data_IF_017726762491
#
_entry.id   IF_017726762491
#
_cell.length_a   1.000
_cell.length_b   1.000
_cell.length_c   1.000
_cell.angle_alpha   90.00
_cell.angle_beta   90.00
_cell.angle_gamma   90.00
#
_symmetry.space_group_name_H-M   'P 1'
#
loop_
_entity.id
_entity.type
_entity.pdbx_description
1 polymer ?
#
# COMPACT_ATOMS: atom_id res chain seq x y z
N UNK A 1 34.28 -16.12 -11.73
CA UNK A 1 33.01 -16.72 -11.48
C UNK A 1 33.57 -18.22 -11.43
N UNK A 2 33.20 -19.29 -10.59
CA UNK A 2 33.24 -20.71 -10.57
C UNK A 2 31.15 -20.70 -11.58
N UNK A 3 31.59 -21.95 -12.37
CA UNK A 3 30.26 -22.17 -13.09
C UNK A 3 29.16 -22.20 -12.39
N UNK A 4 29.18 -22.95 -10.95
CA UNK A 4 28.05 -22.91 -9.99
C UNK A 4 27.80 -20.84 -9.42
N UNK A 5 28.43 -20.10 -9.63
CA UNK A 5 27.68 -19.09 -9.21
C UNK A 5 27.20 -18.17 -10.63
N UNK A 6 27.95 -18.90 -11.86
CA UNK A 6 27.22 -18.33 -12.96
C UNK A 6 26.01 -19.09 -13.03
N UNK A 7 25.67 -20.10 -12.62
CA UNK A 7 24.83 -20.97 -13.36
C UNK A 7 23.75 -20.07 -12.49
N UNK A 8 23.62 -20.10 -11.16
CA UNK A 8 23.18 -19.44 -10.27
C UNK A 8 22.43 -18.33 -10.59
N UNK A 9 23.63 -17.45 -10.48
CA UNK A 9 22.91 -16.02 -10.96
C UNK A 9 22.05 -15.62 -12.27
N UNK A 10 22.48 -16.86 -13.34
CA UNK A 10 21.52 -16.90 -14.14
C UNK A 10 20.27 -17.17 -14.28
N UNK A 11 19.88 -18.22 -13.26
CA UNK A 11 18.44 -18.69 -12.68
C UNK A 11 18.33 -17.63 -12.04
N UNK A 12 18.70 -16.67 -10.76
CA UNK A 12 17.77 -15.53 -10.29
C UNK A 12 17.89 -14.70 -10.98
N UNK A 13 18.58 -14.08 -12.09
CA UNK A 13 18.10 -13.52 -13.15
C UNK A 13 16.89 -13.45 -14.11
N UNK A 14 16.45 -14.99 -14.27
CA UNK A 14 15.14 -15.01 -15.12
C UNK A 14 14.20 -15.12 -13.91
N UNK A 15 14.53 -15.00 -12.80
CA UNK A 15 13.60 -15.42 -11.89
C UNK A 15 12.78 -13.69 -11.87
N UNK A 16 13.87 -12.86 -11.71
CA UNK A 16 13.48 -11.21 -11.95
C UNK A 16 13.02 -10.99 -12.75
N UNK A 17 13.33 -11.61 -13.88
CA UNK A 17 12.58 -11.38 -15.52
C UNK A 17 11.23 -11.73 -15.00
N UNK A 18 11.03 -12.96 -15.11
CA UNK A 18 9.09 -13.71 -15.03
C UNK A 18 8.67 -12.87 -13.80
N UNK A 19 9.20 -11.97 -12.87
CA UNK A 19 8.13 -11.19 -12.43
C UNK A 19 8.24 -9.69 -12.99
N UNK A 20 8.90 -9.72 -13.23
CA UNK A 20 8.77 -7.79 -13.75
C UNK A 20 7.73 -8.13 -14.96
N UNK A 21 7.84 -9.23 -15.59
CA UNK A 21 6.42 -9.22 -16.42
C UNK A 21 5.63 -9.36 -16.15
N UNK A 22 5.42 -9.96 -14.60
CA UNK A 22 3.83 -10.86 -13.83
C UNK A 22 3.22 -8.94 -13.45
N UNK A 23 4.53 -8.45 -13.09
CA UNK A 23 4.65 -6.80 -12.98
C UNK A 23 3.77 -5.90 -13.62
N UNK A 24 4.50 -5.70 -14.87
CA UNK A 24 3.89 -4.98 -16.08
C UNK A 24 2.82 -5.49 -16.50
N UNK A 25 2.51 -6.48 -16.68
CA UNK A 25 1.16 -7.24 -16.96
C UNK A 25 -0.07 -6.81 -16.10
N UNK A 26 0.19 -7.02 -14.29
CA UNK A 26 -0.97 -6.48 -13.98
C UNK A 26 -1.13 -5.05 -13.95
N UNK A 27 -0.03 -3.99 -14.07
CA UNK A 27 0.24 -2.69 -14.33
C UNK A 27 -1.45 -2.44 -15.43
N UNK A 28 -0.36 -2.85 -16.60
CA UNK A 28 -0.97 -3.04 -18.31
C UNK A 28 -2.60 -2.99 -18.05
N UNK A 29 -3.18 -4.76 -17.19
CA UNK A 29 -4.65 -4.70 -16.89
C UNK A 29 -5.05 -4.01 -16.11
N UNK A 30 -4.66 -3.52 -14.68
CA UNK A 30 -4.99 -2.56 -13.90
C UNK A 30 -5.80 -0.97 -14.82
N UNK A 31 -4.80 -0.51 -15.27
CA UNK A 31 -4.91 0.27 -16.21
C UNK A 31 -5.70 0.60 -17.45
N UNK A 32 -5.83 -0.56 -17.90
CA UNK A 32 -7.63 -0.87 -18.78
C UNK A 32 -8.62 -0.72 -18.45
N UNK A 33 -8.91 -1.70 -17.08
CA UNK A 33 -10.03 -1.99 -16.00
C UNK A 33 -10.30 -0.46 -15.72
N UNK A 34 -9.47 0.22 -15.02
CA UNK A 34 -9.53 1.54 -13.94
C UNK A 34 -10.23 2.62 -14.97
N UNK A 35 -9.71 2.49 -16.12
CA UNK A 35 -9.61 4.01 -17.32
C UNK A 35 -10.79 4.47 -17.06
N UNK A 36 -11.87 4.08 -17.56
CA UNK A 36 -13.25 4.50 -17.41
C UNK A 36 -13.53 5.16 -16.03
N UNK A 37 -13.54 4.39 -14.96
CA UNK A 37 -13.61 4.97 -14.06
C UNK A 37 -12.44 6.48 -13.38
N UNK A 38 -11.33 5.94 -13.67
CA UNK A 38 -10.19 7.39 -13.66
C UNK A 38 -10.98 8.53 -14.48
N UNK A 39 -11.43 8.22 -15.53
CA UNK A 39 -11.87 9.28 -16.59
C UNK A 39 -13.08 10.94 -15.77
N UNK A 40 -14.12 9.95 -15.06
CA UNK A 40 -15.21 9.71 -14.20
C UNK A 40 -14.76 10.36 -13.15
N UNK A 41 -13.94 9.98 -11.75
CA UNK A 41 -13.75 10.62 -10.83
C UNK A 41 -12.05 11.37 -10.49
N UNK A 42 -11.56 10.95 -11.49
CA UNK A 42 -10.15 11.99 -11.04
C UNK A 42 -10.08 13.61 -12.06
N UNK A 43 -10.53 13.19 -13.65
CA UNK A 43 -9.61 14.15 -14.46
C UNK A 43 -10.97 15.49 -14.46
N UNK A 44 -12.10 15.83 -14.17
CA UNK A 44 -13.22 16.02 -14.07
C UNK A 44 -13.29 16.94 -12.65
N UNK A 45 -12.88 16.52 -11.79
CA UNK A 45 -12.82 16.88 -10.29
C UNK A 45 -11.46 17.82 -10.17
N UNK A 46 -11.56 18.71 -8.93
CA UNK A 46 -10.41 19.84 -9.05
C UNK A 46 -9.17 19.45 -8.40
N UNK A 47 -8.06 20.29 -8.15
CA UNK A 47 -6.82 19.83 -7.60
C UNK A 47 -6.93 19.62 -6.53
N UNK A 48 -6.82 18.59 -5.56
CA UNK A 48 -6.16 18.63 -4.12
C UNK A 48 -5.43 17.10 -3.92
N UNK A 49 -4.96 17.10 -2.92
CA UNK A 49 -3.88 16.13 -2.40
C UNK A 49 -4.25 14.69 -3.02
N UNK A 50 -5.63 14.21 -3.04
CA UNK A 50 -5.94 13.22 -3.00
C UNK A 50 -5.52 12.59 -4.39
N UNK A 51 -5.60 14.32 -5.42
CA UNK A 51 -5.86 13.80 -7.11
C UNK A 51 -4.03 13.58 -7.49
N UNK A 52 -3.40 14.47 -6.76
CA UNK A 52 -1.72 14.32 -7.01
C UNK A 52 -1.65 13.06 -6.40
N UNK A 53 -1.60 12.44 -4.65
CA UNK A 53 -1.25 11.11 -4.70
C UNK A 53 -2.03 10.13 -5.49
N UNK A 54 -3.11 10.22 -6.13
CA UNK A 54 -3.83 9.39 -7.25
C UNK A 54 -2.52 9.33 -8.63
N UNK A 55 -2.23 10.44 -8.99
CA UNK A 55 -0.91 10.55 -10.34
C UNK A 55 -0.12 9.93 -9.91
N UNK A 56 0.58 9.80 -8.71
CA UNK A 56 1.79 9.59 -8.84
C UNK A 56 1.91 7.90 -8.29
N UNK A 57 1.04 7.13 -7.48
CA UNK A 57 0.67 5.85 -7.55
C UNK A 57 0.61 5.69 -8.75
N UNK A 58 -0.10 5.92 -9.59
CA UNK A 58 -0.83 5.60 -10.72
C UNK A 58 0.24 5.39 -12.19
N UNK A 59 0.37 6.41 -11.84
CA UNK A 59 2.27 6.75 -13.38
C UNK A 59 3.04 6.45 -13.21
N UNK A 60 3.96 6.62 -12.27
CA UNK A 60 5.05 6.10 -11.80
C UNK A 60 5.23 4.84 -12.33
N UNK A 61 4.75 4.08 -11.87
CA UNK A 61 5.44 2.69 -13.54
C UNK A 61 5.35 2.92 -14.49
N UNK A 62 4.36 3.50 -15.48
CA UNK A 62 4.80 4.03 -16.77
C UNK A 62 6.50 4.64 -16.88
N UNK A 63 6.77 5.06 -15.86
CA UNK A 63 8.12 6.02 -15.88
C UNK A 63 9.50 4.71 -15.31
N UNK A 64 9.05 3.97 -14.35
CA UNK A 64 10.49 2.86 -13.61
C UNK A 64 10.34 1.66 -14.75
N UNK A 65 8.78 0.71 -15.02
CA UNK A 65 8.70 -0.43 -15.57
C UNK A 65 9.81 -0.69 -17.03
N UNK A 66 9.70 0.68 -17.93
CA UNK A 66 10.48 0.60 -18.86
C UNK A 66 11.96 0.43 -18.94
N UNK A 67 12.64 0.86 -17.81
CA UNK A 67 13.99 0.64 -17.43
C UNK A 67 14.26 -0.59 -16.66
N UNK A 68 13.29 -1.42 -15.78
CA UNK A 68 13.28 -2.79 -15.30
C UNK A 68 13.64 -4.05 -15.83
N UNK A 69 13.20 -4.00 -17.54
CA UNK A 69 13.80 -5.30 -17.87
C UNK A 69 14.91 -5.29 -18.61
N UNK A 70 16.09 -3.82 -18.55
CA UNK A 70 17.21 -3.84 -19.19
C UNK A 70 18.06 -4.33 -17.77
N UNK A 71 17.99 -3.97 -16.67
CA UNK A 71 18.59 -4.43 -15.30
C UNK A 71 18.56 -5.54 -14.82
N UNK A 72 17.10 -6.65 -15.20
CA UNK A 72 16.47 -7.63 -14.82
C UNK A 72 17.09 -8.19 -15.86
N UNK A 73 18.11 -8.32 -16.99
CA UNK A 73 18.39 -9.27 -18.02
C UNK A 73 17.39 -9.68 -18.82
N UNK A 74 16.36 -8.84 -19.32
CA UNK A 74 14.91 -9.54 -19.73
C UNK A 74 15.47 -9.50 -21.69
N UNK A 75 16.04 -8.24 -21.82
CA UNK A 75 16.26 -8.10 -23.03
C UNK A 75 17.45 -8.59 -23.94
N UNK A 76 17.44 -9.90 -24.26
CA UNK A 76 19.05 -10.51 -24.91
C UNK A 76 19.24 -9.68 -26.13
N UNK A 77 20.22 -9.41 -25.52
CA UNK A 77 21.61 -8.30 -26.50
C UNK A 77 21.15 -6.83 -26.32
N UNK A 78 20.31 -6.55 -25.63
CA UNK A 78 19.58 -5.19 -25.76
C UNK A 78 19.99 -4.23 -23.98
N UNK A 79 21.46 -4.49 -24.10
CA UNK A 79 21.99 -3.81 -22.65
C UNK A 79 21.94 -2.24 -23.02
N UNK A 80 20.91 -1.52 -21.96
CA UNK A 80 20.73 0.37 -22.27
C UNK A 80 22.35 0.48 -22.18
N UNK A 81 22.91 1.93 -23.04
CA UNK A 81 23.79 2.39 -22.11
C UNK A 81 24.12 3.05 -20.87
N UNK A 82 23.14 3.25 -20.55
CA UNK A 82 23.26 3.19 -18.68
C UNK A 82 24.13 2.19 -17.90
N UNK A 83 24.44 2.85 -17.13
CA UNK A 83 25.82 2.19 -16.25
C UNK A 83 25.01 1.26 -15.26
N UNK A 84 24.97 0.33 -14.44
CA UNK A 84 24.54 -0.80 -13.61
C UNK A 84 24.32 -0.02 -12.38
N UNK A 85 25.34 0.58 -11.65
CA UNK A 85 24.74 1.39 -10.74
C UNK A 85 23.33 2.33 -10.86
N UNK A 86 23.13 2.95 -11.46
CA UNK A 86 22.39 4.26 -11.65
C UNK A 86 21.55 3.52 -12.08
N UNK A 87 21.34 2.44 -12.99
CA UNK A 87 19.73 1.79 -12.50
C UNK A 87 19.38 0.66 -12.03
N UNK A 88 20.04 0.37 -11.04
CA UNK A 88 20.15 -0.41 -10.00
C UNK A 88 19.29 1.28 -8.90
N UNK A 89 20.59 2.33 -8.33
CA UNK A 89 19.71 3.31 -7.85
C UNK A 89 18.38 3.77 -8.43
N UNK A 90 18.07 3.91 -9.67
CA UNK A 90 16.90 4.24 -10.24
C UNK A 90 15.78 3.28 -9.44
N UNK A 91 15.65 2.30 -9.65
CA UNK A 91 15.30 1.38 -9.64
C UNK A 91 14.16 1.29 -7.91
N UNK A 92 15.67 1.32 -7.15
CA UNK A 92 15.53 1.08 -5.78
C UNK A 92 14.76 2.34 -5.44
N UNK A 93 15.27 3.71 -5.67
CA UNK A 93 14.89 4.98 -5.57
C UNK A 93 13.67 5.09 -5.84
N UNK A 94 12.84 4.82 -7.31
CA UNK A 94 11.47 4.60 -7.49
C UNK A 94 10.59 3.63 -6.78
N UNK A 95 10.91 2.75 -6.05
CA UNK A 95 10.46 1.82 -5.68
C UNK A 95 10.14 1.99 -4.01
N UNK A 96 11.18 2.63 -3.48
CA UNK A 96 10.64 3.10 -2.42
C UNK A 96 10.05 4.30 -2.55
N UNK A 97 10.26 5.39 -3.06
CA UNK A 97 8.95 6.65 -3.29
C UNK A 97 7.69 6.09 -3.57
N UNK A 98 7.53 5.37 -4.69
CA UNK A 98 6.20 4.09 -4.49
C UNK A 98 5.86 3.29 -3.21
N UNK A 99 6.69 2.90 -2.56
CA UNK A 99 5.64 2.24 -1.31
C UNK A 99 5.77 3.80 -0.16
N UNK A 100 6.15 4.47 -0.09
CA UNK A 100 6.31 5.75 1.04
C UNK A 100 5.04 6.30 0.44
N UNK A 101 4.51 6.96 -0.67
CA UNK A 101 3.59 7.29 -1.11
C UNK A 101 2.26 6.52 -1.29
N UNK A 102 2.29 5.03 -1.39
CA UNK A 102 1.26 4.20 -1.25
C UNK A 102 1.15 3.99 0.54
N UNK A 103 1.83 4.04 1.54
CA UNK A 103 1.48 4.01 2.83
C UNK A 103 0.88 5.26 2.99
N UNK A 104 1.15 6.23 2.52
CA UNK A 104 0.75 7.80 3.02
C UNK A 104 -0.62 7.76 2.37
N UNK A 105 -0.96 7.18 1.43
CA UNK A 105 -2.54 7.06 1.36
C UNK A 105 -3.31 5.98 2.08
N UNK A 106 -2.39 5.23 3.02
CA UNK A 106 -3.44 3.64 3.60
C UNK A 106 -3.19 4.77 4.97
N UNK A 107 -1.99 5.51 4.92
CA UNK A 107 -1.94 6.70 6.56
C UNK A 107 -3.24 7.25 6.49
N UNK A 108 -3.39 7.76 5.39
CA UNK A 108 -4.53 8.93 5.76
C UNK A 108 -5.54 8.27 5.47
N UNK A 109 -5.96 7.31 4.72
CA UNK A 109 -6.97 6.51 5.31
C UNK A 109 -7.57 5.91 6.93
N UNK A 110 -6.39 5.50 7.20
CA UNK A 110 -6.84 4.87 8.59
C UNK A 110 -6.64 6.00 9.61
N UNK A 111 -6.00 7.12 9.75
CA UNK A 111 -6.13 8.62 10.18
C UNK A 111 -7.66 9.13 9.78
N UNK A 112 -8.18 9.12 8.64
CA UNK A 112 -9.43 9.77 8.52
C UNK A 112 -10.69 8.37 9.27
N UNK A 113 -10.07 6.82 9.38
CA UNK A 113 -11.67 6.31 10.09
C UNK A 113 -10.97 6.26 12.02
N UNK A 114 -10.32 6.89 11.85
CA UNK A 114 -10.10 7.70 13.81
C UNK A 114 -10.06 8.78 13.84
N UNK A 115 -11.20 9.36 13.34
CA UNK A 115 -12.01 10.55 12.75
C UNK A 115 -11.13 11.56 13.12
N UNK A 116 -9.78 11.19 12.08
CA UNK A 116 -9.26 12.52 11.97
C UNK A 116 -8.34 13.09 13.26
N UNK A 117 -8.54 11.87 14.36
CA UNK A 117 -7.70 12.49 16.04
C UNK A 117 -5.99 12.87 15.75
N UNK A 118 -6.06 14.06 16.15
CA UNK A 118 -4.33 14.57 16.11
C UNK A 118 -3.48 13.57 16.64
N UNK A 119 -3.40 12.83 17.46
CA UNK A 119 -2.87 11.85 18.29
C UNK A 119 -2.52 10.87 17.45
N UNK A 120 -3.33 10.17 16.90
CA UNK A 120 -3.37 8.70 15.69
C UNK A 120 -2.46 9.35 14.80
N UNK A 121 -2.92 10.87 14.05
CA UNK A 121 -1.96 11.33 13.03
C UNK A 121 -0.66 11.54 13.21
N UNK A 122 -0.53 12.32 14.56
CA UNK A 122 1.02 12.39 14.82
C UNK A 122 1.75 10.74 14.91
N UNK A 123 0.83 10.13 15.86
CA UNK A 123 1.55 8.62 15.42
C UNK A 123 2.16 8.03 14.10
N UNK A 124 1.05 8.05 13.62
CA UNK A 124 1.06 7.35 12.16
C UNK A 124 2.32 8.21 11.15
N UNK A 125 2.57 9.20 11.42
CA UNK A 125 3.31 10.71 10.47
C UNK A 125 4.68 9.76 11.50
N UNK A 126 5.12 9.75 12.75
CA UNK A 126 6.32 10.11 13.12
C UNK A 126 6.58 8.17 12.78
N UNK A 127 5.73 7.43 12.85
CA UNK A 127 6.19 5.57 12.58
C UNK A 127 6.83 5.90 11.21
N UNK A 128 5.66 6.34 10.40
CA UNK A 128 6.00 6.34 8.71
C UNK A 128 7.38 6.75 8.80
N UNK A 129 7.73 7.37 9.13
CA UNK A 129 9.36 8.39 9.08
C UNK A 129 10.08 8.04 10.21
N UNK A 130 9.99 7.20 10.82
CA UNK A 130 10.91 6.54 11.37
C UNK A 130 11.24 4.98 10.89
N UNK A 131 10.33 4.65 10.39
CA UNK A 131 10.82 3.14 9.43
C UNK A 131 10.78 2.92 8.22
N UNK A 132 10.55 3.68 7.70
CA UNK A 132 11.05 4.57 6.22
C UNK A 132 12.34 4.74 5.83
N UNK A 133 12.56 5.94 7.04
CA UNK A 133 13.71 6.74 7.11
C UNK A 133 14.87 6.24 7.78
N UNK A 134 14.69 4.72 8.62
CA UNK A 134 15.65 3.76 8.60
C UNK A 134 15.96 2.71 7.80
N UNK A 135 14.89 2.83 7.30
CA UNK A 135 15.21 1.66 5.83
C UNK A 135 15.88 2.14 4.58
N UNK A 136 15.62 3.42 4.44
CA UNK A 136 16.28 4.28 3.34
C UNK A 136 17.52 4.39 3.78
N UNK A 137 18.33 4.60 5.13
CA UNK A 137 19.09 4.65 5.60
C UNK A 137 20.42 3.81 5.65
N UNK A 138 19.31 2.80 5.96
CA UNK A 138 19.81 1.40 5.99
C UNK A 138 20.64 0.75 4.35
N UNK A 139 19.60 1.24 3.73
CA UNK A 139 20.07 0.91 1.88
C UNK A 139 21.36 1.94 1.37
N UNK A 140 20.92 3.25 1.79
CA UNK A 140 22.05 4.37 1.58
C UNK A 140 23.09 3.71 2.04
N UNK A 141 23.34 3.83 3.26
CA UNK A 141 24.87 3.66 3.91
C UNK A 141 25.26 1.78 4.00
N UNK A 142 24.61 0.98 2.89
CA UNK A 142 24.89 -0.35 2.88
C UNK A 142 26.38 -0.57 2.09
N UNK A 143 27.57 -1.11 3.00
CA UNK A 143 28.82 -0.58 2.16
C UNK A 143 28.94 -1.87 1.25
N UNK A 144 28.59 -1.63 -0.24
CA UNK A 144 28.75 -2.41 -1.47
C UNK A 144 30.02 -2.25 -1.47
N UNK A 145 31.03 -3.32 -1.35
CA UNK A 145 32.69 -3.28 -1.61
C UNK A 145 32.65 -3.16 -3.42
N UNK A 146 31.60 -3.75 -4.00
CA UNK A 146 31.93 -3.60 -5.55
C UNK A 146 30.60 -3.07 -6.18
N UNK A 147 31.10 -2.39 -7.61
CA UNK A 147 29.69 -1.71 -8.15
C UNK A 147 28.89 -3.29 -8.64
N UNK A 148 27.47 -2.78 -8.80
CA UNK A 148 26.58 -3.52 -9.66
C UNK A 148 27.40 -3.69 -11.54
N UNK A 149 27.59 -4.97 -11.91
CA UNK A 149 28.28 -5.38 -13.02
C UNK A 149 27.56 -6.19 -13.83
N UNK A 150 27.78 -6.04 -15.56
CA UNK A 150 27.71 -6.80 -16.48
C UNK A 150 28.52 -8.52 -15.71
N UNK A 151 27.64 -9.74 -16.05
CA UNK A 151 28.54 -10.55 -16.32
C UNK A 151 28.65 -11.03 -17.80
N UNK A 152 30.05 -11.31 -18.14
CA UNK A 152 30.03 -11.61 -19.54
C UNK A 152 29.40 -12.50 -19.90
N UNK A 153 28.42 -12.93 -21.16
CA UNK A 153 27.26 -13.88 -21.21
C UNK A 153 26.25 -14.03 -20.41
N UNK A 154 25.95 -12.89 -19.82
CA UNK A 154 24.55 -12.67 -19.39
C UNK A 154 24.09 -11.72 -19.42
N UNK A 155 22.90 -11.21 -20.32
CA UNK A 155 22.41 -9.91 -20.10
C UNK A 155 22.10 -8.80 -18.77
N UNK A 156 21.36 -7.81 -18.44
CA UNK A 156 21.63 -7.51 -17.08
C UNK A 156 22.41 -7.17 -16.26
N UNK A 157 22.29 -6.70 -15.29
CA UNK A 157 22.88 -5.79 -13.77
C UNK A 157 22.97 -6.82 -12.60
N UNK A 158 24.38 -7.30 -11.56
CA UNK A 158 24.44 -8.28 -11.01
C UNK A 158 24.71 -7.80 -10.05
N UNK A 159 24.84 -7.96 -9.09
CA UNK A 159 25.14 -7.94 -7.62
C UNK A 159 26.08 -8.98 -7.83
N UNK A 160 27.79 -8.53 -7.48
CA UNK A 160 29.19 -9.51 -7.43
C UNK A 160 28.84 -10.52 -6.19
N UNK A 161 29.49 -11.48 -6.12
CA UNK A 161 29.23 -13.12 -4.88
C UNK A 161 30.15 -12.53 -4.10
N UNK A 162 30.98 -11.45 -3.76
CA UNK A 162 31.86 -11.09 -2.50
C UNK A 162 31.21 -10.26 -1.39
N UNK A 163 29.93 -9.45 -2.43
CA UNK A 163 28.98 -8.30 -1.18
C UNK A 163 27.33 -8.93 -1.51
N UNK A 164 27.33 -10.62 -1.77
CA UNK A 164 25.59 -11.09 -1.75
C UNK A 164 25.39 -10.96 -0.47
N UNK A 165 26.18 -11.57 0.61
CA UNK A 165 25.75 -11.63 2.09
C UNK A 165 24.98 -10.21 2.65
N UNK A 166 26.02 -9.19 2.61
CA UNK A 166 25.61 -7.90 2.57
C UNK A 166 24.72 -7.27 2.20
N UNK A 167 24.21 -7.28 0.85
CA UNK A 167 23.69 -6.46 -0.04
C UNK A 167 21.87 -7.00 0.11
N UNK A 168 22.18 -8.75 0.69
CA UNK A 168 21.03 -9.47 0.66
C UNK A 168 20.33 -8.74 2.34
N UNK A 169 21.60 -8.82 3.21
CA UNK A 169 21.08 -8.27 4.63
C UNK A 169 20.38 -7.13 4.65
N UNK A 170 21.23 -6.29 3.66
CA UNK A 170 20.51 -4.53 3.88
C UNK A 170 19.04 -4.61 3.30
N UNK A 171 18.67 -5.55 2.01
CA UNK A 171 17.71 -5.73 1.48
C UNK A 171 16.55 -6.23 2.74
N UNK A 172 16.81 -7.70 3.17
CA UNK A 172 15.71 -7.88 3.73
C UNK A 172 15.20 -7.28 5.12
N UNK A 173 16.47 -6.58 5.49
CA UNK A 173 15.98 -5.87 6.67
C UNK A 173 14.97 -4.83 6.41
N UNK A 174 15.08 -4.03 5.39
CA UNK A 174 14.54 -2.88 4.67
C UNK A 174 13.18 -3.18 4.41
N UNK A 175 12.86 -4.30 3.45
CA UNK A 175 11.87 -5.36 3.78
C UNK A 175 10.98 -5.63 5.07
N UNK A 176 11.65 -5.80 5.85
CA UNK A 176 11.23 -5.85 6.94
C UNK A 176 10.50 -5.00 7.68
N UNK A 177 11.51 -3.54 7.95
CA UNK A 177 11.14 -2.34 8.03
C UNK A 177 9.73 -2.06 7.39
N UNK A 178 9.68 -2.40 5.86
CA UNK A 178 8.21 -1.67 5.39
C UNK A 178 7.46 -2.33 5.85
N UNK A 179 7.30 -3.41 5.84
CA UNK A 179 6.28 -4.62 6.21
C UNK A 179 5.43 -3.99 8.03
N UNK A 180 6.76 -3.55 8.57
CA UNK A 180 6.50 -3.49 9.98
C UNK A 180 5.56 -2.40 10.08
N UNK A 181 5.82 -1.20 9.32
CA UNK A 181 4.89 -0.10 9.05
C UNK A 181 3.17 -0.53 8.44
N UNK A 182 3.12 -1.33 7.61
CA UNK A 182 2.11 -1.48 6.51
C UNK A 182 1.38 -2.39 7.84
N UNK A 183 1.87 -3.25 8.33
CA UNK A 183 1.44 -4.19 9.76
C UNK A 183 1.18 -2.94 11.04
N UNK A 184 1.52 -1.79 11.19
CA UNK A 184 0.79 -0.79 12.29
C UNK A 184 -0.56 -0.31 11.65
N UNK A 185 -0.44 -0.20 10.13
CA UNK A 185 -1.29 0.75 9.87
C UNK A 185 -2.51 -0.11 9.45
N UNK A 186 -2.00 -1.19 9.18
CA UNK A 186 -3.62 -2.71 9.23
C UNK A 186 -3.95 -3.05 10.66
N UNK A 187 -3.08 -3.08 11.64
CA UNK A 187 -3.73 -3.05 12.81
C UNK A 187 -4.35 -2.10 13.62
N UNK A 188 -3.75 -0.83 13.14
CA UNK A 188 -4.72 0.35 13.69
C UNK A 188 -6.06 0.42 12.75
N UNK A 189 -5.98 0.01 11.18
CA UNK A 189 -7.58 -0.01 10.70
C UNK A 189 -8.22 -1.25 11.49
N UNK A 190 -7.36 -2.44 11.29
CA UNK A 190 -8.95 -3.48 12.48
C UNK A 190 -9.11 -3.50 13.37
N UNK A 191 -8.38 -2.66 14.49
CA UNK A 191 -8.96 -1.71 15.63
C UNK A 191 -9.87 -1.11 15.68
N UNK A 192 -9.79 0.03 14.74
CA UNK A 192 -11.35 0.83 14.53
C UNK A 192 -12.45 -0.09 13.96
N UNK A 193 -12.01 -0.72 12.73
CA UNK A 193 -13.55 -1.81 12.38
C UNK A 193 -13.82 -2.55 13.02
N UNK A 194 -13.15 -2.96 14.04
CA UNK A 194 -13.76 -4.24 15.43
C UNK A 194 -14.94 -3.13 16.36
N UNK A 195 -14.10 -1.77 16.40
CA UNK A 195 -14.44 -1.01 17.44
C UNK A 195 -16.20 -0.43 16.90
N UNK A 196 -16.25 -0.39 15.46
CA UNK A 196 -17.26 0.34 14.73
C UNK A 196 -18.08 -1.19 14.81
N UNK A 197 -17.86 -2.47 14.44
CA UNK A 197 -18.97 -3.26 14.32
C UNK A 197 -19.51 -3.70 15.23
N UNK A 198 -18.50 -3.78 16.61
CA UNK A 198 -19.36 -3.65 18.07
C UNK A 198 -20.29 -2.65 18.61
N UNK A 199 -20.21 -1.35 17.79
CA UNK A 199 -20.53 -0.53 18.21
C UNK A 199 -22.21 -0.48 17.42
N UNK A 200 -22.08 -0.53 16.44
CA UNK A 200 -23.07 -0.12 15.44
C UNK A 200 -23.50 -0.71 14.53
N UNK A 201 -24.89 -1.20 14.17
CA UNK A 201 -25.86 -1.60 12.80
C UNK A 201 -25.05 -0.90 11.70
N UNK A 202 -24.65 -1.76 11.25
CA UNK A 202 -23.27 -1.06 9.78
C UNK A 202 -24.82 -0.96 8.98
N UNK A 203 -24.20 -0.23 8.32
CA UNK A 203 -24.47 0.58 6.60
C UNK A 203 -24.00 0.01 6.09
N UNK A 204 -24.41 -0.84 4.59
CA UNK A 204 -24.01 -1.44 3.98
C UNK A 204 -22.62 -1.06 3.09
N UNK A 205 -22.49 0.50 3.02
CA UNK A 205 -21.44 0.81 2.23
C UNK A 205 -20.36 0.99 3.00
N UNK A 206 -20.07 0.49 4.66
CA UNK A 206 -18.95 0.75 5.58
C UNK A 206 -18.30 -0.85 5.27
N UNK A 207 -19.16 -1.62 4.75
CA UNK A 207 -18.60 -2.97 5.00
C UNK A 207 -18.20 -3.16 3.68
N UNK A 208 -18.11 -2.68 2.44
CA UNK A 208 -17.15 -3.03 1.15
C UNK A 208 -16.34 -2.10 1.12
N UNK A 209 -16.16 -0.94 1.89
CA UNK A 209 -14.94 0.11 1.59
C UNK A 209 -13.92 -0.58 2.62
N UNK A 210 -14.53 -1.22 3.78
CA UNK A 210 -13.63 -1.80 4.59
C UNK A 210 -12.72 -3.44 4.15
N UNK A 211 -13.23 -4.03 3.44
CA UNK A 211 -13.41 -5.10 2.85
C UNK A 211 -12.49 -5.30 1.82
N UNK A 212 -12.31 -4.39 0.95
CA UNK A 212 -11.45 -3.70 -0.20
C UNK A 212 -10.46 -3.35 0.29
N UNK A 213 -9.96 -2.90 1.30
CA UNK A 213 -8.79 -2.37 1.94
C UNK A 213 -8.11 -3.37 2.67
N UNK A 214 -9.06 -4.42 3.36
CA UNK A 214 -8.16 -5.33 4.30
C UNK A 214 -7.56 -6.52 3.59
N UNK A 215 -8.25 -6.57 2.25
CA UNK A 215 -7.38 -7.45 0.90
C UNK A 215 -6.03 -6.53 1.04
N UNK A 216 -6.15 -5.51 0.08
CA UNK A 216 -5.18 -5.12 0.11
C UNK A 216 -4.38 -4.30 0.75
N UNK A 217 -4.66 -4.58 2.01
CA UNK A 217 -3.11 -5.04 3.05
C UNK A 217 -2.33 -6.01 3.20
N UNK A 218 -3.51 -6.58 2.98
CA UNK A 218 -2.87 -8.54 3.34
C UNK A 218 -2.36 -8.95 2.14
N UNK A 219 -2.68 -8.50 0.93
CA UNK A 219 -1.83 -8.69 -0.08
C UNK A 219 -0.84 -8.15 -0.13
N UNK A 220 -0.38 -7.06 -0.09
CA UNK A 220 1.16 -6.34 -0.07
C UNK A 220 1.97 -6.86 1.45
N UNK A 221 1.09 -7.09 2.86
CA UNK A 221 1.73 -7.57 3.89
C UNK A 221 2.02 -9.30 3.59
N UNK A 222 1.40 -10.01 2.74
CA UNK A 222 1.82 -11.35 2.44
C UNK A 222 2.89 -11.62 1.19
N UNK A 223 2.88 -10.53 0.13
CA UNK A 223 3.95 -10.48 -0.53
C UNK A 223 5.26 -10.02 -0.07
N UNK A 224 5.16 -8.61 1.01
CA UNK A 224 6.82 -8.44 1.29
C UNK A 224 7.30 -9.65 2.15
N UNK A 225 6.18 -10.29 2.96
CA UNK A 225 6.76 -11.24 4.01
C UNK A 225 7.43 -12.55 3.22
N UNK A 226 7.07 -12.89 2.16
CA UNK A 226 7.17 -13.41 0.74
C UNK A 226 8.85 -13.01 0.33
N UNK A 227 8.99 -11.83 0.21
CA UNK A 227 10.21 -11.58 -0.55
C UNK A 227 11.56 -11.47 1.00
N UNK A 228 10.81 -11.02 2.13
CA UNK A 228 11.96 -10.99 3.42
C UNK A 228 12.27 -12.69 3.32
N UNK A 229 11.42 -13.30 2.77
CA UNK A 229 12.18 -15.34 3.06
C UNK A 229 12.61 -15.60 1.64
N UNK A 230 12.50 -14.98 0.77
CA UNK A 230 13.12 -15.28 -0.35
C UNK A 230 14.40 -15.12 -0.63
N UNK A 231 14.81 -13.45 0.43
CA UNK A 231 15.97 -12.94 0.64
C UNK A 231 16.66 -13.64 1.60
N UNK A 232 16.23 -14.08 3.16
CA UNK A 232 16.67 -14.70 3.66
C UNK A 232 17.33 -16.22 3.10
N UNK A 233 16.42 -16.81 2.45
CA UNK A 233 16.74 -18.15 1.54
C UNK A 233 17.78 -18.05 1.05
N UNK A 234 17.80 -17.74 -0.42
CA UNK A 234 18.74 -17.74 -1.38
C UNK A 234 19.76 -16.76 -1.18
N UNK A 235 20.09 -15.81 -0.55
CA UNK A 235 20.77 -14.84 -0.03
C UNK A 235 21.20 -14.03 -1.65
N UNK A 236 20.25 -13.99 -2.16
CA UNK A 236 20.28 -13.09 -3.69
C UNK A 236 18.86 -12.22 -3.90
N UNK A 237 19.01 -10.72 -3.78
CA UNK A 237 17.96 -9.95 -4.06
C UNK A 237 17.17 -10.62 -5.17
N UNK A 238 17.92 -10.95 -6.34
CA UNK A 238 17.23 -11.06 -7.81
C UNK A 238 16.36 -11.85 -7.63
N UNK A 239 16.00 -12.92 -6.13
CA UNK A 239 15.07 -13.67 -6.43
C UNK A 239 13.45 -13.01 -5.59
N UNK A 240 13.50 -11.46 -5.14
CA UNK A 240 12.33 -10.98 -4.83
C UNK A 240 11.25 -10.56 -5.87
N UNK A 241 10.23 -10.96 -5.06
CA UNK A 241 9.12 -10.23 -6.07
C UNK A 241 8.68 -8.86 -6.22
N UNK A 242 9.96 -8.17 -6.66
CA UNK A 242 10.35 -6.79 -7.07
C UNK A 242 8.75 -5.70 -7.63
N UNK A 243 8.74 -6.90 -8.37
CA UNK A 243 8.28 -6.20 -9.80
C UNK A 243 6.85 -6.33 -9.52
N UNK A 244 6.36 -7.63 -9.30
CA UNK A 244 4.85 -7.79 -8.63
C UNK A 244 4.58 -6.64 -7.46
N UNK A 245 5.41 -6.98 -6.60
CA UNK A 245 5.62 -6.01 -5.18
C UNK A 245 5.15 -4.35 -5.46
N UNK A 246 5.94 -3.73 -7.01
CA UNK A 246 5.78 -2.56 -7.29
C UNK A 246 4.63 -2.37 -8.06
N UNK A 247 3.62 -3.10 -8.78
CA UNK A 247 2.48 -3.62 -9.22
C UNK A 247 1.31 -3.21 -8.52
N UNK A 248 1.56 -3.95 -7.06
CA UNK A 248 0.70 -4.37 -6.11
C UNK A 248 0.57 -2.42 -5.70
N UNK A 249 1.66 -2.23 -5.50
CA UNK A 249 2.08 -1.34 -4.69
C UNK A 249 1.15 0.25 -5.52
N UNK A 250 1.31 0.02 -6.77
CA UNK A 250 0.67 1.32 -7.84
C UNK A 250 -1.00 0.79 -7.46
N UNK A 251 -1.15 -0.53 -8.20
CA UNK A 251 -3.26 -1.20 -8.39
C UNK A 251 -3.48 -0.75 -6.97
N UNK A 252 -2.79 -1.24 -5.96
CA UNK A 252 -4.26 -0.98 -4.93
C UNK A 252 -4.41 0.25 -4.15
N UNK A 253 -3.10 0.52 -4.76
CA UNK A 253 -3.30 2.26 -3.57
C UNK A 253 -4.34 3.15 -4.72
N UNK A 254 -3.96 2.74 -5.81
CA UNK A 254 -4.60 3.85 -6.74
C UNK A 254 -6.46 3.29 -6.98
N UNK A 255 -6.74 1.95 -6.74
CA UNK A 255 -8.16 1.69 -7.08
C UNK A 255 -8.50 2.21 -5.80
N UNK A 256 -7.64 1.89 -4.18
CA UNK A 256 -8.27 2.71 -2.70
C UNK A 256 -9.04 3.98 -2.96
N UNK A 257 -8.20 5.46 -3.58
CA UNK A 257 -8.42 6.75 -4.07
C UNK A 257 -9.90 6.23 -5.24
N UNK A 258 -9.68 5.41 -5.75
CA UNK A 258 -11.14 5.74 -6.84
C UNK A 258 -12.14 5.11 -6.17
N UNK A 259 -12.26 4.25 -5.13
CA UNK A 259 -13.17 3.57 -4.76
C UNK A 259 -13.71 4.56 -3.77
N UNK A 260 -12.72 5.35 -3.39
CA UNK A 260 -13.17 6.04 -1.58
C UNK A 260 -13.90 7.75 -2.74
N UNK A 261 -13.33 7.65 -4.11
CA UNK A 261 -13.96 9.09 -4.91
C UNK A 261 -15.44 8.52 -5.22
N UNK A 262 -15.70 7.03 -5.60
CA UNK A 262 -16.98 6.83 -6.19
C UNK A 262 -17.62 6.89 -4.67
N UNK A 263 -17.40 6.34 -3.48
CA UNK A 263 -18.19 6.33 -2.95
C UNK A 263 -19.19 7.61 -2.19
N UNK A 264 -17.99 8.80 -2.19
CA UNK A 264 -18.35 9.95 -1.95
C UNK A 264 -19.34 10.80 -3.04
N UNK A 265 -18.60 10.41 -4.01
CA UNK A 265 -19.67 11.21 -5.31
C UNK A 265 -20.77 10.35 -5.24
N UNK A 266 -21.15 9.47 -4.62
CA UNK A 266 -22.55 8.80 -4.53
C UNK A 266 -23.47 9.20 -3.32
N UNK A 267 -22.56 9.61 -2.37
CA UNK A 267 -23.11 9.79 -0.97
C UNK A 267 -23.57 11.38 -1.19
N UNK A 268 -23.13 12.23 -2.08
CA UNK A 268 -23.58 13.41 -2.53
C UNK A 268 -24.96 13.95 -2.46
N UNK A 269 -25.26 13.19 -3.56
CA UNK A 269 -26.86 12.85 -4.24
C UNK A 269 -27.36 12.24 -2.99
N UNK A 270 -27.27 11.60 -2.57
CA UNK A 270 -28.54 11.30 -1.53
C UNK A 270 -28.25 12.16 -0.38
N UNK A 271 -27.59 12.79 0.23
CA UNK A 271 -27.68 13.78 1.13
C UNK A 271 -28.38 14.95 0.67
N UNK A 272 -28.37 15.18 -0.58
CA UNK A 272 -29.47 16.07 -1.22
C UNK A 272 -30.65 15.96 -1.39
N UNK A 273 -30.80 14.52 -1.36
CA UNK A 273 -32.16 13.78 -1.73
C UNK A 273 -33.08 13.49 -0.09
N UNK A 274 -32.30 14.12 0.67
CA UNK A 274 -32.86 13.97 2.31
C UNK A 274 -33.05 15.93 2.67
N UNK A 275 -34.65 16.40 2.40
CA UNK A 275 -34.78 17.56 2.57
C UNK A 275 -33.95 17.69 4.22
N UNK A 276 -32.88 18.50 4.75
CA UNK A 276 -31.88 18.69 6.17
C UNK A 276 -33.39 18.97 6.66
N UNK A 277 -34.62 19.32 6.77
CA UNK A 277 -35.54 18.93 7.71
C UNK A 277 -36.56 17.76 7.91
N UNK A 278 -35.93 16.89 6.68
CA UNK A 278 -36.60 15.47 7.18
C UNK A 278 -35.43 14.85 8.23
N UNK A 279 -34.30 14.73 8.21
CA UNK A 279 -33.19 14.31 9.15
C UNK A 279 -33.26 14.51 10.36
N UNK A 280 -33.56 16.28 10.70
CA UNK A 280 -33.28 16.75 11.65
C UNK A 280 -35.29 16.02 12.39
N UNK A 281 -36.17 15.87 11.66
CA UNK A 281 -37.25 14.91 12.04
C UNK A 281 -37.40 13.68 12.47
N UNK A 282 -36.59 12.76 11.56
CA UNK A 282 -36.14 11.56 12.12
C UNK A 282 -35.26 11.41 13.72
N UNK A 283 -34.26 12.48 13.99
CA UNK A 283 -33.28 12.44 14.85
C UNK A 283 -34.12 12.48 15.88
N UNK A 284 -35.24 13.95 15.57
CA UNK A 284 -36.23 14.09 17.12
C UNK A 284 -37.20 12.84 16.89
N UNK A 285 -37.51 12.57 16.51
CA UNK A 285 -38.46 11.03 16.32
C UNK A 285 -37.87 9.69 17.04
N UNK A 286 -36.54 9.70 16.56
CA UNK A 286 -35.80 8.59 17.33
C UNK A 286 -35.39 8.31 18.71
N UNK A 287 -35.44 10.21 19.15
CA UNK A 287 -34.67 10.74 20.48
C UNK A 287 -35.88 10.78 21.61
N UNK A 288 -37.59 11.29 20.94
CA UNK A 288 -38.55 11.09 21.83
C UNK A 288 -39.06 9.32 21.60
N UNK A 289 -38.70 8.79 21.32
CA UNK A 289 -38.68 7.17 21.24
C UNK A 289 -38.06 6.40 22.51
N UNK A 290 -37.17 6.96 22.67
CA UNK A 290 -36.23 6.48 24.07
C UNK A 290 -36.47 7.07 24.77
N UNK A 291 -36.92 8.29 25.09
CA UNK A 291 -37.23 9.16 25.77
C UNK A 291 -38.93 8.67 26.53
N UNK A 292 -39.66 7.97 25.46
CA UNK A 292 -40.80 7.56 26.19
C UNK A 292 -40.71 5.75 26.57
N UNK A 293 -39.65 5.49 27.10
CA UNK A 293 -39.01 4.18 27.04
C UNK A 293 -38.74 3.91 28.50
N UNK A 294 -38.90 4.90 29.40
CA UNK A 294 -38.25 4.86 30.83
C UNK A 294 -39.09 4.38 31.35
N UNK A 295 -40.25 3.90 32.43
CA UNK A 295 -40.91 3.98 33.25
C UNK A 295 -40.22 4.27 34.77
N UNK A 296 -41.00 5.30 34.91
CA UNK A 296 -40.81 6.01 36.71
C UNK A 296 -41.24 4.53 37.65
N UNK A 297 -40.49 3.87 38.10
CA UNK A 297 -40.84 3.41 39.24
C UNK A 297 -40.60 4.49 40.59
N UNK A 298 -42.05 5.02 40.65
CA UNK A 298 -41.67 6.27 41.94
C UNK A 298 -42.83 5.59 42.92
N UNK A 299 -42.10 5.40 43.55
CA UNK A 299 -42.91 5.37 45.00
C UNK A 299 -44.15 6.37 45.47
N UNK A 300 -45.49 5.66 45.89
CA UNK A 300 -46.22 6.20 46.84
C UNK A 300 -46.64 5.50 47.84
N UNK A 301 -46.33 5.99 48.89
CA UNK A 301 -47.04 6.19 50.20
C UNK A 301 -48.25 6.37 50.49
N UNK A 302 -49.30 5.66 51.25
CA UNK A 302 -50.00 6.20 52.42
C UNK A 302 -50.94 5.11 53.01
N UNK A 303 -50.78 4.97 54.19
CA UNK A 303 -51.56 5.24 55.39
C UNK A 303 -52.60 4.45 55.72
N UNK A 304 -53.23 3.09 56.50
CA UNK A 304 -54.14 3.66 57.85
C UNK A 304 -55.60 3.06 58.30
N UNK A 305 -55.83 2.17 58.90
CA UNK A 305 -56.65 2.04 59.44
C UNK A 305 -57.49 0.49 59.07
N UNK A 306 -57.80 -0.30 60.08
CA UNK A 306 -58.60 -1.55 60.21
C UNK A 306 -57.60 -2.54 61.44
#
# INVERSE_FOLDING_TARGET
>A
MDQVAFVNAARAGRFSTYDTVVGMTLVAFDYILNINKERKFIWGKGWGLGKILYFIVRYMPFLDFPIWPFADSFVAGGNLPMDCNVATYFVVITLSIATCVSDVVYGLRTWALWERGRWIGLFLIVAGVAFHGTAIALLATSPTRTPVQRIPRLDGCFTPPGDYAQTSAAMWKAFLLTTSYQLVLFIATVIKGVQHFTQSKIQVLEGVLYRDAFFAFLIQIGVEFVNVALVISTQSVNYSLNGTYRALVSVLSARMILDLREAATTLDPWETTIPAAAHRREVFALHNRETIREPSNAFTSSDGWG
#
